data_IF_188742006968
#
_entry.id   IF_188742006968
#
_cell.length_a   1.000
_cell.length_b   1.000
_cell.length_c   1.000
_cell.angle_alpha   90.00
_cell.angle_beta   90.00
_cell.angle_gamma   90.00
#
_symmetry.space_group_name_H-M   'P 1'
#
loop_
_entity.id
_entity.type
_entity.pdbx_description
1 polymer ?
#
# COMPACT_ATOMS: atom_id res chain seq x y z
N UNK A 1 -28.35 39.57 -4.82
CA UNK A 1 -28.90 38.61 -5.61
C UNK A 1 -28.04 37.65 -5.91
N UNK A 2 -27.36 38.05 -7.34
CA UNK A 2 -26.26 37.41 -7.43
C UNK A 2 -25.01 37.61 -6.69
N UNK A 3 -24.42 38.40 -5.53
CA UNK A 3 -23.15 38.09 -4.56
C UNK A 3 -23.61 36.45 -4.22
N UNK A 4 -24.95 36.14 -3.44
CA UNK A 4 -25.29 34.76 -2.74
C UNK A 4 -24.57 33.78 -3.54
N UNK A 5 -25.23 34.03 -4.97
CA UNK A 5 -24.79 32.54 -5.81
C UNK A 5 -22.80 32.82 -5.86
N UNK A 6 -22.15 33.78 -5.98
CA UNK A 6 -21.01 33.81 -6.17
C UNK A 6 -20.24 33.16 -4.66
N UNK A 7 -20.70 33.86 -3.77
CA UNK A 7 -20.29 33.07 -2.49
C UNK A 7 -20.35 31.68 -2.25
N UNK A 8 -21.62 31.32 -2.51
CA UNK A 8 -22.28 29.80 -2.68
C UNK A 8 -20.81 28.74 -3.72
N UNK A 9 -20.48 29.74 -4.95
CA UNK A 9 -19.48 28.73 -5.87
C UNK A 9 -18.30 28.73 -5.43
N UNK A 10 -18.25 29.87 -4.62
CA UNK A 10 -16.75 30.14 -3.44
C UNK A 10 -16.82 28.92 -2.63
N UNK A 11 -17.76 28.78 -1.63
CA UNK A 11 -17.67 27.56 -0.81
C UNK A 11 -17.77 26.13 -1.50
N UNK A 12 -18.66 26.45 -2.11
CA UNK A 12 -18.30 24.82 -2.55
C UNK A 12 -17.09 24.46 -3.57
N UNK A 13 -16.23 25.08 -3.79
CA UNK A 13 -15.29 25.03 -4.30
C UNK A 13 -13.57 24.41 -3.00
N UNK A 14 -14.11 24.90 -1.85
CA UNK A 14 -13.39 24.27 -0.61
C UNK A 14 -13.55 22.78 -0.09
N UNK A 15 -14.87 22.21 -0.58
CA UNK A 15 -14.87 20.79 -0.31
C UNK A 15 -14.04 19.83 -1.09
N UNK A 16 -12.66 19.82 -0.97
CA UNK A 16 -11.89 18.61 -1.46
C UNK A 16 -11.85 17.71 -0.75
N UNK A 17 -12.11 16.72 -1.01
CA UNK A 17 -12.01 15.13 -0.43
C UNK A 17 -10.37 14.62 -0.76
N UNK A 18 -9.86 14.67 0.04
CA UNK A 18 -8.78 13.53 0.22
C UNK A 18 -9.08 12.34 0.56
N UNK A 19 -8.83 11.66 -0.34
CA UNK A 19 -8.99 9.61 -0.62
C UNK A 19 -7.74 9.55 -0.18
N UNK A 20 -7.43 8.16 0.38
CA UNK A 20 -6.42 7.44 0.81
C UNK A 20 -6.02 6.29 -0.11
N UNK A 21 -5.18 6.26 -0.14
CA UNK A 21 -4.61 4.49 -1.14
C UNK A 21 -5.34 3.58 -0.31
N UNK A 22 -5.89 2.85 -1.36
CA UNK A 22 -6.50 1.45 -1.38
C UNK A 22 -5.36 0.81 -1.23
N UNK A 23 -4.44 -0.70 -1.02
CA UNK A 23 -4.20 -1.66 -1.44
C UNK A 23 -4.88 -2.88 -1.94
N UNK A 24 -4.36 -3.20 -3.24
CA UNK A 24 -4.89 -4.66 -3.96
C UNK A 24 -3.84 -6.00 -4.07
N UNK A 25 -4.83 -6.92 -3.67
CA UNK A 25 -3.80 -7.74 -3.41
C UNK A 25 -4.50 -8.94 -3.85
N UNK A 26 -3.95 -9.98 -4.59
CA UNK A 26 -4.87 -11.69 -4.56
C UNK A 26 -5.58 -12.01 -3.32
N UNK A 27 -6.78 -12.24 -3.35
CA UNK A 27 -7.44 -12.66 -2.69
C UNK A 27 -6.78 -14.13 -0.89
N UNK A 28 -6.10 -15.20 -2.66
CA UNK A 28 -5.44 -16.19 -2.29
C UNK A 28 -4.64 -16.88 -3.15
N UNK A 29 -3.06 -17.55 -3.29
CA UNK A 29 -2.47 -17.72 -4.01
C UNK A 29 -1.47 -19.24 -3.33
N UNK A 30 -1.39 -20.10 -4.60
CA UNK A 30 -0.69 -21.29 -4.23
C UNK A 30 0.35 -21.36 -5.08
N UNK A 31 1.50 -22.10 -4.65
CA UNK A 31 2.35 -22.45 -5.38
C UNK A 31 3.27 -23.89 -4.92
N UNK A 32 4.14 -24.76 -5.85
CA UNK A 32 4.47 -25.94 -5.24
C UNK A 32 6.13 -25.52 -4.38
N UNK A 33 5.70 -26.54 -3.32
CA UNK A 33 7.28 -26.62 -2.82
C UNK A 33 8.65 -26.43 -3.17
N UNK A 34 9.60 -25.44 -2.95
CA UNK A 34 10.57 -25.11 -4.11
C UNK A 34 10.71 -23.98 -4.68
N UNK A 35 9.38 -23.39 -5.21
CA UNK A 35 8.99 -22.40 -6.16
C UNK A 35 8.86 -21.07 -5.34
N UNK A 36 9.03 -19.90 -6.52
CA UNK A 36 8.63 -18.69 -5.55
C UNK A 36 7.30 -17.86 -5.86
N UNK A 37 6.24 -17.88 -5.17
CA UNK A 37 5.19 -17.35 -4.87
C UNK A 37 5.45 -15.67 -5.37
N UNK A 38 4.74 -14.97 -5.58
CA UNK A 38 4.77 -13.81 -5.58
C UNK A 38 3.58 -12.94 -5.80
N UNK A 39 3.29 -12.41 -4.85
CA UNK A 39 2.05 -11.42 -4.30
C UNK A 39 2.02 -9.86 -4.87
N UNK A 40 1.14 -9.95 -5.50
CA UNK A 40 1.67 -8.87 -6.25
C UNK A 40 0.82 -7.42 -5.58
N UNK A 41 1.16 -6.85 -4.98
CA UNK A 41 0.52 -5.36 -4.63
C UNK A 41 0.29 -4.17 -5.17
N UNK A 42 -1.25 -3.32 -5.31
CA UNK A 42 -1.30 -2.55 -6.37
C UNK A 42 -2.34 -1.47 -5.61
N UNK A 43 -1.78 -0.07 -5.64
CA UNK A 43 -2.16 0.80 -5.13
C UNK A 43 -2.98 1.70 -6.18
N UNK A 44 -4.46 1.86 -5.23
CA UNK A 44 -5.47 2.77 -5.86
C UNK A 44 -5.04 4.08 -7.13
N UNK A 45 -5.56 3.90 -8.27
CA UNK A 45 -5.13 5.10 -8.82
C UNK A 45 -4.78 6.12 -8.61
N UNK A 46 -4.13 7.09 -9.12
CA UNK A 46 -3.33 8.13 -8.74
C UNK A 46 -2.47 7.96 -7.54
N UNK A 47 -2.45 6.94 -6.76
CA UNK A 47 -1.17 6.75 -6.12
C UNK A 47 0.21 5.97 -6.81
N UNK A 48 1.12 6.71 -6.30
CA UNK A 48 2.65 5.88 -6.77
C UNK A 48 3.23 5.06 -5.80
N UNK A 49 3.69 3.98 -6.12
CA UNK A 49 4.46 3.00 -4.80
C UNK A 49 5.64 3.55 -4.99
N UNK A 50 6.20 4.48 -5.62
CA UNK A 50 7.68 5.06 -5.11
C UNK A 50 7.31 6.61 -4.35
N UNK A 51 6.12 7.06 -3.77
CA UNK A 51 5.31 7.85 -2.87
C UNK A 51 5.15 7.33 -1.58
N UNK A 52 5.37 6.09 -0.96
CA UNK A 52 5.06 5.46 -0.27
C UNK A 52 5.93 4.37 0.35
N UNK A 53 6.25 4.56 1.79
CA UNK A 53 7.05 2.87 2.18
C UNK A 53 5.66 2.13 2.57
N UNK A 54 5.96 0.95 1.38
CA UNK A 54 5.40 -0.21 1.50
C UNK A 54 6.12 -1.37 2.90
N UNK A 55 4.51 -1.69 3.55
CA UNK A 55 5.45 -2.72 4.48
C UNK A 55 4.85 -3.87 4.37
N UNK A 56 5.57 -4.93 4.77
CA UNK A 56 5.06 -6.53 4.50
C UNK A 56 5.13 -6.67 5.31
N UNK A 57 4.13 -7.50 5.87
CA UNK A 57 3.89 -8.72 7.20
C UNK A 57 3.46 -10.00 6.80
N UNK A 58 4.11 -10.98 7.40
CA UNK A 58 3.47 -12.27 7.31
C UNK A 58 3.20 -12.85 8.88
N UNK A 59 1.40 -13.13 8.38
CA UNK A 59 0.77 -13.51 9.51
C UNK A 59 0.55 -15.03 9.35
N UNK A 60 1.10 -15.78 10.49
CA UNK A 60 1.11 -17.35 10.53
C UNK A 60 -0.77 -17.60 11.29
N UNK A 61 -1.42 -18.73 11.16
CA UNK A 61 -2.57 -18.91 12.22
C UNK A 61 -2.26 -19.30 13.50
N UNK A 62 -2.92 -18.29 14.42
CA UNK A 62 -2.53 -18.65 15.75
C UNK A 62 -1.41 -17.85 16.28
N UNK A 63 -0.60 -16.95 15.03
CA UNK A 63 0.36 -15.49 15.60
C UNK A 63 -0.12 -14.28 15.21
N UNK A 64 0.67 -13.57 15.82
CA UNK A 64 1.10 -12.40 15.65
C UNK A 64 1.54 -11.92 14.49
N UNK A 65 1.00 -10.60 13.75
CA UNK A 65 1.90 -10.27 12.86
C UNK A 65 3.41 -10.13 12.53
N UNK A 66 4.38 -10.81 11.57
CA UNK A 66 5.39 -10.65 11.86
C UNK A 66 6.08 -9.45 10.48
N UNK A 67 6.88 -9.06 10.74
CA UNK A 67 7.29 -7.72 9.84
C UNK A 67 7.97 -8.37 9.12
N UNK A 68 8.57 -8.38 7.61
CA UNK A 68 9.36 -9.15 6.67
C UNK A 68 10.22 -8.01 6.44
N UNK A 69 9.25 -6.95 5.71
CA UNK A 69 10.39 -6.13 4.95
C UNK A 69 9.22 -4.76 4.66
N UNK A 70 10.31 -3.39 4.12
CA UNK A 70 9.75 -2.46 3.43
C UNK A 70 9.87 -2.09 1.91
N UNK A 71 9.49 -1.53 1.56
CA UNK A 71 9.59 -1.10 -0.05
C UNK A 71 9.58 0.59 -0.03
N UNK A 72 10.41 1.29 -0.26
CA UNK A 72 10.11 2.81 -0.89
C UNK A 72 10.82 2.96 -2.34
N UNK A 73 11.97 2.35 -2.43
CA UNK A 73 12.70 2.23 -4.01
C UNK A 73 13.65 1.36 -3.85
N UNK A 74 14.22 0.80 -4.67
CA UNK A 74 15.21 -0.12 -4.51
C UNK A 74 16.63 0.69 -4.45
N UNK A 75 16.97 1.94 -3.39
CA UNK A 75 17.85 2.05 -2.84
C UNK A 75 17.76 2.35 -1.44
N UNK A 76 16.28 2.38 -1.17
CA UNK A 76 15.47 2.45 0.22
C UNK A 76 14.53 0.99 0.54
N UNK A 77 15.65 0.19 0.81
CA UNK A 77 14.29 -1.01 1.15
C UNK A 77 15.46 -1.85 1.90
N UNK A 78 14.64 -2.28 3.60
CA UNK A 78 15.14 -3.28 4.14
C UNK A 78 14.19 -4.41 4.67
N UNK A 79 15.00 -5.62 4.82
CA UNK A 79 14.42 -6.42 5.66
C UNK A 79 14.44 -6.67 7.11
N UNK A 80 13.40 -7.21 7.68
CA UNK A 80 13.34 -7.14 9.28
C UNK A 80 14.23 -8.15 10.04
N UNK A 81 14.84 -8.33 11.13
CA UNK A 81 15.71 -8.89 11.51
C UNK A 81 15.53 -10.28 11.98
N UNK A 82 16.03 -11.07 11.29
CA UNK A 82 16.17 -12.83 11.53
C UNK A 82 15.12 -13.15 10.06
N UNK A 83 14.41 -12.24 9.21
CA UNK A 83 13.80 -12.25 8.02
C UNK A 83 14.59 -13.15 7.01
N UNK A 84 14.36 -14.73 6.70
CA UNK A 84 15.52 -15.07 5.40
C UNK A 84 15.44 -14.54 4.54
N UNK A 85 16.47 -14.80 3.52
CA UNK A 85 16.65 -14.03 1.93
C UNK A 85 15.64 -14.81 1.14
N UNK A 86 15.00 -16.12 1.25
CA UNK A 86 13.37 -16.19 0.20
C UNK A 86 12.45 -15.05 0.53
N UNK A 87 12.49 -13.99 0.80
CA UNK A 87 11.60 -13.16 1.32
C UNK A 87 12.22 -11.68 0.37
N UNK A 88 11.14 -11.16 -0.61
CA UNK A 88 11.84 -10.10 -0.87
C UNK A 88 10.37 -9.04 -1.47
N UNK A 89 10.94 -8.03 -1.79
CA UNK A 89 9.79 -7.06 -2.11
C UNK A 89 10.85 -5.90 -3.70
#
# INVERSE_FOLDING_TARGET
MAWTLLVLMLVSQWTGSLSQPVLTQPSSLSASPGTTARLTCTLSSGFSVGSYYVYWYQQKPGSPPRYLLYYYSDSDKHQGPGVPSRFSG
#
